data_IF_385514649777
#
_entry.id   IF_385514649777
#
_cell.length_a   1.000
_cell.length_b   1.000
_cell.length_c   1.000
_cell.angle_alpha   90.00
_cell.angle_beta   90.00
_cell.angle_gamma   90.00
#
_symmetry.space_group_name_H-M   'P 1'
#
loop_
_entity.id
_entity.type
_entity.pdbx_description
1 polymer ?
#
# COMPACT_ATOMS: atom_id res chain seq x y z
N UNK A 1 -21.84 -0.77 11.79
CA UNK A 1 -21.19 -0.01 10.99
C UNK A 1 -20.93 1.46 11.19
N UNK A 2 -19.73 2.28 11.48
CA UNK A 2 -19.76 3.44 11.61
C UNK A 2 -18.75 3.84 10.58
N UNK A 3 -18.89 4.59 9.56
CA UNK A 3 -17.36 5.21 8.92
C UNK A 3 -16.69 6.46 9.57
N UNK A 4 -15.28 6.35 9.73
CA UNK A 4 -15.01 7.11 10.92
C UNK A 4 -13.50 7.71 9.85
N UNK A 5 -13.96 9.41 9.47
CA UNK A 5 -12.53 10.18 9.16
C UNK A 5 -11.32 10.41 9.99
N UNK A 6 -10.14 10.09 9.79
CA UNK A 6 -9.25 10.01 10.80
C UNK A 6 -9.17 11.43 11.43
N UNK A 7 -9.15 12.20 10.42
CA UNK A 7 -8.98 13.82 10.67
C UNK A 7 -9.81 14.43 11.09
N UNK A 8 -11.10 14.24 10.69
CA UNK A 8 -12.17 14.92 10.82
C UNK A 8 -12.97 14.74 12.07
N UNK A 9 -12.76 13.32 12.32
CA UNK A 9 -13.69 12.63 13.45
C UNK A 9 -15.52 12.60 13.54
N UNK A 10 -15.55 12.76 14.55
CA UNK A 10 -17.15 13.41 14.57
C UNK A 10 -17.17 14.01 15.64
N UNK A 11 -17.10 15.76 15.10
CA UNK A 11 -17.06 17.00 16.16
C UNK A 11 -18.95 17.19 16.97
N UNK A 12 -19.71 16.52 16.22
CA UNK A 12 -21.12 17.33 16.83
C UNK A 12 -22.03 16.27 17.17
N UNK A 13 -21.61 15.56 18.55
CA UNK A 13 -22.71 14.17 19.05
C UNK A 13 -23.15 14.62 19.77
N UNK A 14 -24.70 14.95 19.99
CA UNK A 14 -25.56 14.81 20.66
C UNK A 14 -26.10 13.84 21.89
N UNK A 15 -25.53 12.73 21.38
CA UNK A 15 -25.59 11.29 21.89
C UNK A 15 -24.79 10.60 22.60
N UNK A 16 -25.07 9.52 23.25
CA UNK A 16 -24.33 8.97 24.00
C UNK A 16 -23.11 8.03 22.38
N UNK A 17 -21.58 7.94 22.70
CA UNK A 17 -21.18 7.54 21.52
C UNK A 17 -21.86 5.97 21.32
N UNK A 18 -22.21 5.18 22.23
CA UNK A 18 -22.19 3.84 22.45
C UNK A 18 -23.74 3.65 21.30
N UNK A 19 -24.75 4.64 21.47
CA UNK A 19 -25.84 4.78 20.66
C UNK A 19 -25.73 4.84 19.62
N UNK A 20 -24.38 5.48 18.87
CA UNK A 20 -24.05 5.90 17.47
C UNK A 20 -24.24 3.94 16.83
N UNK A 21 -24.06 2.80 17.44
CA UNK A 21 -23.78 1.87 16.67
C UNK A 21 -25.00 0.90 16.47
N UNK A 22 -25.96 1.32 17.41
CA UNK A 22 -27.27 0.98 17.69
C UNK A 22 -28.36 1.73 15.99
N UNK A 23 -27.94 2.97 16.05
CA UNK A 23 -28.46 3.43 14.78
C UNK A 23 -27.75 2.86 13.65
N UNK A 24 -29.10 2.97 12.58
CA UNK A 24 -29.15 2.60 11.16
C UNK A 24 -28.45 4.21 10.51
N UNK A 25 -27.48 4.21 10.38
CA UNK A 25 -26.60 5.50 9.66
C UNK A 25 -26.72 4.90 7.51
N UNK A 26 -27.51 5.42 6.97
CA UNK A 26 -26.95 5.56 5.00
C UNK A 26 -25.61 6.19 4.71
N UNK A 27 -24.86 5.42 4.88
CA UNK A 27 -23.19 6.08 4.67
C UNK A 27 -23.14 5.68 3.34
N UNK A 28 -23.78 5.31 2.46
CA UNK A 28 -23.87 5.47 0.92
C UNK A 28 -23.83 6.86 0.45
N UNK A 29 -24.92 8.45 1.03
CA UNK A 29 -24.11 9.48 0.80
C UNK A 29 -22.72 9.91 0.82
N UNK A 30 -22.24 9.18 1.98
CA UNK A 30 -20.59 9.59 2.47
C UNK A 30 -19.74 8.74 1.08
N UNK A 31 -19.95 8.19 0.60
CA UNK A 31 -19.28 7.44 -0.67
C UNK A 31 -18.81 8.63 -1.12
N UNK A 32 -17.65 9.08 -1.64
CA UNK A 32 -17.02 9.65 -2.86
C UNK A 32 -16.63 9.41 -4.11
N UNK A 33 -16.67 9.51 -5.16
CA UNK A 33 -15.86 9.22 -6.37
C UNK A 33 -14.53 9.87 -6.12
N UNK A 34 -13.64 8.88 -6.35
CA UNK A 34 -12.39 9.64 -6.74
C UNK A 34 -11.96 10.84 -7.37
N UNK A 35 -11.78 11.44 -6.52
CA UNK A 35 -11.56 12.80 -7.74
C UNK A 35 -10.42 12.76 -8.76
N UNK A 36 -10.68 13.42 -9.55
CA UNK A 36 -9.03 13.59 -10.48
C UNK A 36 -8.00 14.56 -9.75
N UNK A 37 -8.71 15.89 -9.11
CA UNK A 37 -7.84 17.01 -8.34
C UNK A 37 -7.76 16.50 -7.25
N UNK A 38 -6.76 16.58 -6.78
CA UNK A 38 -6.34 16.70 -5.49
C UNK A 38 -6.85 17.11 -4.64
N UNK A 39 -7.60 17.21 -2.74
CA UNK A 39 -8.02 17.62 -2.28
C UNK A 39 -7.66 19.02 -1.85
N UNK A 40 -8.34 20.02 -1.47
CA UNK A 40 -8.03 21.43 -1.20
C UNK A 40 -7.80 20.64 0.69
N UNK A 41 -6.96 20.42 0.76
CA UNK A 41 -6.20 20.22 2.18
C UNK A 41 -5.87 21.41 3.26
N UNK A 42 -5.87 22.81 2.78
CA UNK A 42 -5.98 24.06 3.43
C UNK A 42 -7.60 23.78 4.20
N UNK A 43 -8.52 23.52 2.97
CA UNK A 43 -10.03 23.61 3.47
C UNK A 43 -10.36 22.78 4.36
N UNK A 44 -9.41 21.34 4.18
CA UNK A 44 -9.66 20.84 5.13
C UNK A 44 -9.10 21.02 6.59
N UNK A 45 -7.78 21.47 6.64
CA UNK A 45 -7.48 21.50 7.89
C UNK A 45 -8.01 22.86 8.33
N UNK A 46 -8.37 23.78 7.45
CA UNK A 46 -9.44 24.79 7.77
C UNK A 46 -10.82 24.15 9.33
N UNK A 47 -11.16 23.18 8.65
CA UNK A 47 -12.18 22.40 9.34
C UNK A 47 -11.82 22.58 10.79
N UNK A 48 -10.73 22.04 11.04
CA UNK A 48 -9.83 21.80 12.53
C UNK A 48 -9.02 22.79 12.79
N UNK A 49 -9.02 24.42 12.71
CA UNK A 49 -8.00 25.25 13.37
C UNK A 49 -7.68 24.95 14.36
N UNK A 50 -6.47 24.65 14.54
CA UNK A 50 -5.74 24.55 15.88
C UNK A 50 -5.42 23.37 16.24
N UNK A 51 -5.94 22.70 15.43
CA UNK A 51 -5.47 20.79 15.66
C UNK A 51 -4.16 20.46 16.56
N UNK A 52 -3.92 19.63 17.24
CA UNK A 52 -3.15 18.88 18.18
C UNK A 52 -2.50 17.83 17.39
N UNK A 53 -3.64 17.13 17.17
CA UNK A 53 -3.34 15.45 16.96
C UNK A 53 -3.83 15.20 15.55
N UNK A 54 -3.22 14.68 15.06
CA UNK A 54 -3.61 13.55 13.45
C UNK A 54 -5.58 13.22 13.51
N UNK A 55 -5.36 12.62 15.13
CA UNK A 55 -6.83 12.14 15.32
C UNK A 55 -7.97 13.29 15.61
N UNK A 56 -9.13 12.80 14.84
CA UNK A 56 -10.29 14.10 15.58
C UNK A 56 -10.99 13.88 16.57
N UNK A 57 -11.85 14.40 16.65
CA UNK A 57 -13.16 14.37 18.13
C UNK A 57 -12.90 13.04 17.95
N UNK A 58 -13.49 12.30 19.17
CA UNK A 58 -13.97 10.44 19.29
C UNK A 58 -13.60 9.58 18.25
N UNK A 59 -12.68 10.08 17.80
CA UNK A 59 -11.91 8.45 16.94
C UNK A 59 -11.59 7.64 17.97
N UNK A 60 -10.83 8.21 18.86
CA UNK A 60 -10.27 6.77 19.66
C UNK A 60 -11.20 6.29 20.55
N UNK A 61 -12.22 7.13 21.28
CA UNK A 61 -13.67 6.89 22.27
C UNK A 61 -14.15 5.83 21.45
N UNK A 62 -14.61 5.99 19.83
CA UNK A 62 -15.51 4.92 18.70
C UNK A 62 -14.63 3.96 19.20
N UNK A 63 -13.67 4.08 18.28
CA UNK A 63 -12.95 2.63 18.01
C UNK A 63 -12.49 2.21 18.95
N UNK A 64 -12.38 2.37 20.42
CA UNK A 64 -12.47 1.75 21.49
C UNK A 64 -14.03 0.91 22.33
N UNK A 65 -14.97 1.09 21.28
CA UNK A 65 -16.16 0.76 21.88
C UNK A 65 -16.97 -0.30 20.87
N UNK A 66 -15.84 -0.57 19.56
CA UNK A 66 -16.08 -1.35 18.60
C UNK A 66 -15.47 -2.43 19.15
N UNK A 67 -16.12 -3.62 18.21
CA UNK A 67 -15.52 -4.99 18.61
C UNK A 67 -14.07 -4.84 17.28
N UNK A 68 -14.31 -4.26 16.90
CA UNK A 68 -13.15 -4.68 15.32
C UNK A 68 -13.10 -3.17 14.57
N UNK A 69 -11.82 -2.64 14.69
CA UNK A 69 -11.65 -1.56 13.34
C UNK A 69 -11.05 -1.75 12.32
N UNK A 70 -12.16 -1.59 11.06
CA UNK A 70 -11.73 -2.19 9.63
C UNK A 70 -10.89 -1.02 9.07
N UNK A 71 -9.28 -0.73 8.91
CA UNK A 71 -8.45 0.29 8.61
C UNK A 71 -8.25 0.22 7.32
N UNK A 72 -8.71 1.40 6.12
CA UNK A 72 -9.01 1.23 5.02
C UNK A 72 -8.20 2.75 4.88
N UNK A 73 -7.00 2.94 5.81
CA UNK A 73 -6.22 4.17 5.53
C UNK A 73 -5.00 3.49 4.36
N UNK A 74 -4.10 4.25 3.72
CA UNK A 74 -3.39 4.45 2.84
C UNK A 74 -1.64 5.23 3.15
N UNK A 75 -0.94 4.66 3.03
CA UNK A 75 0.63 5.75 2.92
C UNK A 75 1.08 6.18 4.31
N UNK A 76 1.47 7.04 4.52
CA UNK A 76 1.92 7.70 6.04
C UNK A 76 0.96 7.89 7.14
N UNK A 77 1.13 7.99 8.02
CA UNK A 77 0.09 7.49 9.32
C UNK A 77 -0.88 6.29 9.17
N UNK A 78 -0.89 5.47 8.13
CA UNK A 78 -2.16 4.46 7.78
C UNK A 78 -1.46 3.44 7.60
N UNK A 79 -0.03 3.36 6.51
CA UNK A 79 0.35 1.94 6.12
C UNK A 79 1.91 1.93 7.12
N UNK A 80 2.66 3.09 8.19
CA UNK A 80 3.71 3.13 8.63
C UNK A 80 3.89 2.55 9.78
N UNK A 81 2.71 1.89 10.10
CA UNK A 81 2.92 1.41 11.97
C UNK A 81 2.27 2.52 13.26
N UNK A 82 2.06 3.75 12.37
CA UNK A 82 2.21 4.55 13.84
C UNK A 82 0.71 4.45 14.40
N UNK A 83 -0.17 4.21 13.44
CA UNK A 83 -1.96 4.54 13.76
C UNK A 83 -1.94 2.55 15.00
N UNK A 84 -1.35 1.36 14.07
CA UNK A 84 -1.19 0.36 14.60
C UNK A 84 -0.62 0.00 15.93
N UNK A 85 0.48 0.92 16.59
CA UNK A 85 0.74 0.90 17.33
C UNK A 85 0.32 1.72 18.36
N UNK A 86 -0.63 3.03 17.79
CA UNK A 86 -1.40 3.33 18.90
C UNK A 86 -2.48 2.72 19.26
N UNK A 87 -2.77 1.98 18.34
CA UNK A 87 -4.13 0.96 18.52
C UNK A 87 -3.51 -0.32 19.68
N UNK A 88 -2.07 -0.81 19.12
CA UNK A 88 -1.81 -2.23 20.10
C UNK A 88 -1.85 -1.24 21.76
N UNK A 89 -1.37 0.25 21.82
CA UNK A 89 -1.16 0.67 23.32
C UNK A 89 -2.20 0.91 23.95
N UNK A 90 -3.54 0.95 23.25
CA UNK A 90 -4.83 1.25 23.64
C UNK A 90 -5.67 0.47 23.59
N UNK A 91 -5.18 -1.01 23.52
CA UNK A 91 -6.32 -2.38 23.07
C UNK A 91 -7.01 -2.43 22.05
N UNK A 92 -7.20 -1.38 21.33
CA UNK A 92 -8.27 -1.54 19.99
C UNK A 92 -7.52 -1.98 18.59
N UNK A 93 -8.79 -2.98 18.51
CA UNK A 93 -8.57 -4.32 17.88
C UNK A 93 -8.78 -3.78 16.14
N UNK A 94 -7.99 -4.33 15.30
CA UNK A 94 -7.72 -3.91 14.34
C UNK A 94 -7.60 -4.74 12.95
N UNK A 95 -7.78 -4.43 12.03
CA UNK A 95 -7.51 -5.74 10.44
C UNK A 95 -5.95 -5.32 10.16
N UNK A 96 -5.36 -6.25 9.13
CA UNK A 96 -4.45 -5.84 8.76
C UNK A 96 -2.96 -6.05 10.01
N UNK A 97 -1.72 -6.13 8.94
CA UNK A 97 -0.72 -6.48 10.42
C UNK A 97 0.17 -5.25 11.35
N UNK A 98 0.53 -6.09 12.06
CA UNK A 98 0.92 -5.34 13.34
C UNK A 98 2.03 -3.97 12.59
N UNK A 99 2.45 -3.01 13.65
CA UNK A 99 3.16 -1.76 13.60
C UNK A 99 4.73 -1.94 13.12
N UNK A 100 5.38 -3.46 13.36
CA UNK A 100 6.38 -3.79 12.68
C UNK A 100 6.70 -3.80 11.74
N UNK A 101 5.88 -4.67 10.98
CA UNK A 101 5.98 -5.14 9.39
C UNK A 101 5.25 -4.15 8.97
N UNK A 102 4.39 -3.51 9.28
CA UNK A 102 3.92 -1.89 8.59
C UNK A 102 4.96 -1.11 8.35
N UNK A 103 5.81 -0.78 9.49
CA UNK A 103 6.68 0.13 9.23
C UNK A 103 7.83 -0.18 8.33
N UNK A 104 8.25 -1.71 8.94
CA UNK A 104 8.99 -2.21 7.34
C UNK A 104 8.81 -2.68 6.02
N UNK A 105 7.34 -3.23 5.75
CA UNK A 105 7.24 -2.98 4.61
C UNK A 105 7.25 -1.38 3.80
N UNK A 106 7.01 -0.35 4.60
CA UNK A 106 6.74 1.14 4.03
C UNK A 106 7.84 1.76 3.67
N UNK A 107 8.73 1.30 4.42
CA UNK A 107 10.45 1.86 4.07
C UNK A 107 10.71 0.23 2.73
N UNK A 108 10.99 1.01 1.15
CA UNK A 108 11.45 0.35 0.65
C UNK A 108 12.87 -0.36 0.84
N UNK A 109 13.55 0.58 1.14
CA UNK A 109 15.29 0.28 1.45
C UNK A 109 15.08 -1.02 2.90
N UNK A 110 14.95 -0.75 3.38
CA UNK A 110 14.55 -2.30 4.72
C UNK A 110 14.37 -3.10 3.80
N UNK A 111 12.76 -2.99 2.97
CA UNK A 111 12.09 -4.04 2.55
C UNK A 111 12.40 -5.14 1.46
N UNK A 112 13.64 -4.03 0.97
CA UNK A 112 14.19 -4.59 -0.19
C UNK A 112 15.52 -5.57 0.19
N UNK A 113 15.67 -5.34 1.69
CA UNK A 113 17.22 -5.96 2.50
C UNK A 113 16.25 -7.57 3.07
N UNK A 114 15.32 -7.29 3.45
CA UNK A 114 14.68 -8.77 3.96
C UNK A 114 14.26 -9.56 2.21
N UNK A 115 14.12 -8.80 1.37
CA UNK A 115 13.60 -9.91 0.10
C UNK A 115 14.93 -10.33 -0.49
N UNK A 116 16.16 -9.81 -0.08
CA UNK A 116 17.71 -10.23 -0.58
C UNK A 116 17.84 -11.44 0.82
N UNK A 117 17.69 -10.90 1.70
CA UNK A 117 18.19 -12.22 2.34
C UNK A 117 16.90 -13.32 2.79
N UNK A 118 16.21 -12.99 2.32
CA UNK A 118 15.10 -14.74 2.41
C UNK A 118 15.36 -15.12 0.61
N UNK A 119 16.21 -14.37 -0.09
CA UNK A 119 16.06 -15.18 -1.66
C UNK A 119 15.24 -14.73 -2.73
N UNK A 120 14.46 -13.78 -2.53
CA UNK A 120 13.60 -13.02 -3.28
C UNK A 120 14.06 -12.05 -3.89
N UNK A 121 14.35 -12.15 -5.52
CA UNK A 121 14.60 -11.35 -6.23
C UNK A 121 14.20 -10.14 -6.62
N UNK A 122 14.87 -8.84 -6.06
CA UNK A 122 14.19 -7.58 -6.21
C UNK A 122 15.53 -6.52 -7.14
N UNK A 123 14.99 -5.43 -8.26
CA UNK A 123 16.32 -4.54 -8.81
C UNK A 123 17.08 -4.57 -8.08
N UNK A 124 18.00 -4.35 -8.63
CA UNK A 124 19.56 -4.04 -8.35
C UNK A 124 19.83 -2.92 -8.13
N UNK A 125 20.13 -2.23 -6.64
CA UNK A 125 20.17 -0.93 -6.28
C UNK A 125 20.89 -0.39 -5.27
N UNK A 126 20.57 0.52 -4.74
CA UNK A 126 21.55 1.25 -3.96
C UNK A 126 20.45 2.72 -3.05
N UNK A 127 20.64 2.71 -1.81
CA UNK A 127 20.43 3.69 -1.44
C UNK A 127 21.36 4.75 -1.15
N UNK A 128 21.02 6.28 -1.50
CA UNK A 128 21.64 7.41 -1.02
C UNK A 128 20.94 8.07 -0.21
N UNK A 129 21.81 8.64 0.53
CA UNK A 129 21.68 10.13 1.56
C UNK A 129 21.41 11.46 1.22
N UNK A 130 20.90 12.74 1.07
CA UNK A 130 20.88 14.00 0.64
C UNK A 130 22.38 14.09 0.74
N UNK A 131 23.08 14.53 0.03
CA UNK A 131 24.32 15.36 -0.14
C UNK A 131 25.66 14.68 0.19
N UNK A 132 24.79 12.97 -0.06
CA UNK A 132 26.30 12.24 -0.56
C UNK A 132 26.85 12.24 -2.10
N UNK A 133 27.94 11.85 -2.61
CA UNK A 133 28.12 11.58 -3.37
C UNK A 133 27.36 10.43 -4.42
N UNK A 134 27.13 11.13 -5.63
CA UNK A 134 26.42 9.60 -6.46
C UNK A 134 27.66 8.79 -7.02
N UNK A 135 27.49 7.51 -6.62
CA UNK A 135 28.81 6.55 -7.48
C UNK A 135 27.42 5.17 -7.83
N UNK A 136 26.76 5.18 -9.23
CA UNK A 136 25.77 4.37 -9.59
C UNK A 136 26.79 2.89 -9.72
N UNK A 137 27.13 1.78 -9.51
CA UNK A 137 27.52 0.57 -9.35
C UNK A 137 26.71 0.30 -11.13
N UNK A 138 27.74 -0.85 -11.88
CA UNK A 138 27.44 -0.81 -13.34
C UNK A 138 26.40 -1.33 -13.55
N UNK A 139 25.78 -2.29 -12.66
CA UNK A 139 24.66 -3.29 -12.79
C UNK A 139 23.50 -2.85 -12.52
N UNK A 140 23.27 -1.39 -12.22
CA UNK A 140 22.13 -0.35 -11.98
C UNK A 140 21.89 -0.01 -13.36
N UNK A 141 23.15 0.85 -14.03
CA UNK A 141 23.24 0.76 -15.29
C UNK A 141 22.07 2.45 -15.75
N UNK A 142 21.63 2.38 -17.67
CA UNK A 142 20.43 3.10 -17.78
C UNK A 142 19.74 2.72 -18.40
N UNK A 143 18.06 2.64 -18.44
CA UNK A 143 17.37 3.36 -17.87
C UNK A 143 17.61 2.92 -15.90
N UNK A 144 17.61 3.76 -14.88
CA UNK A 144 17.13 3.51 -13.37
C UNK A 144 16.02 4.24 -13.15
N UNK A 145 15.91 4.00 -12.02
CA UNK A 145 14.50 4.04 -11.23
C UNK A 145 15.35 5.21 -10.07
N UNK A 146 14.48 6.29 -9.86
CA UNK A 146 14.92 7.08 -8.71
C UNK A 146 13.48 7.22 -7.91
N UNK A 147 13.37 6.80 -6.46
CA UNK A 147 12.35 6.77 -5.54
C UNK A 147 12.46 7.14 -4.44
N UNK A 148 11.51 7.55 -3.58
CA UNK A 148 11.65 7.98 -2.20
C UNK A 148 11.20 6.51 -1.79
N UNK A 149 12.23 6.31 -0.51
CA UNK A 149 11.75 5.35 0.46
C UNK A 149 10.62 4.70 0.95
N UNK A 150 9.71 5.85 1.58
CA UNK A 150 8.60 5.47 2.30
C UNK A 150 7.35 6.25 1.31
N UNK A 151 7.60 6.89 0.11
CA UNK A 151 6.84 7.33 -0.77
C UNK A 151 5.33 6.35 -1.42
N UNK A 152 4.37 6.60 -1.09
CA UNK A 152 3.44 5.74 -2.17
C UNK A 152 2.66 6.51 -3.15
N UNK A 153 1.93 5.48 -3.96
CA UNK A 153 1.29 6.14 -4.99
C UNK A 153 2.09 6.43 -5.93
N UNK A 154 3.45 6.02 -6.73
CA UNK A 154 4.22 6.78 -7.34
C UNK A 154 4.84 7.93 -7.47
N UNK A 155 4.30 9.07 -5.99
CA UNK A 155 4.85 9.78 -6.04
C UNK A 155 6.59 9.98 -5.45
N UNK A 156 7.45 10.77 -5.65
CA UNK A 156 8.47 10.82 -5.73
C UNK A 156 9.05 9.90 -6.74
N UNK A 157 8.58 9.40 -7.82
CA UNK A 157 9.02 7.83 -8.66
C UNK A 157 9.94 8.58 -9.96
N UNK A 158 10.97 8.34 -10.15
CA UNK A 158 11.57 8.92 -11.36
C UNK A 158 12.04 8.21 -12.37
N UNK A 159 11.94 7.87 -13.51
CA UNK A 159 12.12 7.10 -14.76
C UNK A 159 13.60 8.21 -14.93
N UNK A 160 14.79 7.29 -15.11
CA UNK A 160 16.04 8.24 -15.61
C UNK A 160 16.62 7.38 -16.56
N UNK A 161 16.55 7.90 -17.74
CA UNK A 161 17.00 7.10 -19.16
C UNK A 161 18.47 7.41 -19.18
N UNK A 162 18.72 8.47 -19.11
CA UNK A 162 20.32 8.96 -19.05
C UNK A 162 21.29 9.45 -17.83
N UNK A 163 22.57 9.60 -17.47
CA UNK A 163 22.79 10.25 -16.73
C UNK A 163 22.86 11.73 -16.69
N UNK A 164 22.43 12.10 -17.16
CA UNK A 164 22.66 13.74 -16.89
C UNK A 164 20.88 14.20 -16.15
N UNK A 165 20.12 13.39 -16.79
CA UNK A 165 18.60 13.61 -16.12
C UNK A 165 18.71 13.25 -14.67
N UNK A 166 19.99 12.23 -14.11
CA UNK A 166 20.08 11.99 -13.11
C UNK A 166 19.91 12.73 -11.40
N UNK A 167 21.18 13.88 -11.80
CA UNK A 167 20.92 15.21 -10.77
C UNK A 167 19.23 15.42 -10.23
N UNK A 168 18.92 15.74 -11.35
CA UNK A 168 17.37 16.93 -11.12
C UNK A 168 16.33 15.57 -10.80
N UNK A 169 16.40 14.45 -11.33
CA UNK A 169 15.51 12.96 -10.50
C UNK A 169 15.58 12.97 -9.05
N UNK A 170 17.26 13.35 -8.64
CA UNK A 170 17.44 12.84 -7.05
C UNK A 170 17.08 13.99 -7.12
N UNK A 171 17.56 15.58 -6.73
CA UNK A 171 17.49 16.74 -6.41
C UNK A 171 15.85 16.60 -6.06
N UNK A 172 14.52 16.38 -7.22
CA UNK A 172 13.17 16.40 -6.89
C UNK A 172 13.00 15.38 -5.76
N UNK A 173 13.57 13.80 -5.54
CA UNK A 173 13.02 13.26 -4.83
C UNK A 173 13.76 13.61 -2.96
N UNK A 174 14.99 14.41 -3.51
CA UNK A 174 15.01 14.39 -2.15
C UNK A 174 14.43 15.58 -1.37
N UNK A 175 13.31 16.30 -2.20
CA UNK A 175 12.40 17.18 -1.96
C UNK A 175 10.88 16.47 -1.28
N UNK A 176 11.34 15.53 -0.97
CA UNK A 176 9.96 14.76 -0.33
C UNK A 176 11.07 14.10 1.19
N UNK A 177 12.33 13.23 0.71
CA UNK A 177 12.14 12.80 1.69
C UNK A 177 14.22 12.76 1.58
N UNK A 178 14.93 12.58 2.92
CA UNK A 178 16.22 12.68 2.85
C UNK A 178 17.08 11.63 2.60
N UNK A 179 16.19 10.59 2.44
CA UNK A 179 16.79 9.13 1.91
C UNK A 179 16.15 8.82 0.60
N UNK A 180 16.84 8.11 -0.37
CA UNK A 180 16.33 8.11 -1.77
C UNK A 180 16.60 6.38 -2.21
N UNK A 181 15.72 5.48 -3.18
CA UNK A 181 16.91 4.44 -3.76
C UNK A 181 17.12 4.91 -4.78
N UNK A 182 18.07 4.39 -5.67
CA UNK A 182 18.41 4.09 -7.35
C UNK A 182 18.28 3.22 -7.70
N UNK A 183 18.16 2.40 -8.49
CA UNK A 183 17.49 0.82 -8.82
C UNK A 183 17.43 0.66 -10.36
N UNK A 184 18.02 -0.08 -10.59
CA UNK A 184 17.91 -0.69 -12.03
C UNK A 184 16.05 -0.86 -12.56
N UNK A 185 16.00 -0.07 -14.15
CA UNK A 185 15.03 0.00 -14.37
C UNK A 185 14.22 -1.61 -15.00
N UNK A 186 13.38 -2.13 -14.64
CA UNK A 186 13.09 -3.31 -15.26
C UNK A 186 12.26 -3.54 -16.24
N UNK A 187 12.62 -3.77 -17.04
CA UNK A 187 11.55 -3.55 -18.43
C UNK A 187 10.49 -4.78 -18.65
N UNK A 188 9.42 -5.27 -18.91
CA UNK A 188 8.58 -5.96 -18.73
C UNK A 188 7.11 -5.48 -18.21
N UNK A 189 6.44 -6.72 -17.64
CA UNK A 189 5.06 -6.30 -17.29
C UNK A 189 4.79 -5.91 -15.63
N UNK A 190 3.89 -5.76 -15.63
CA UNK A 190 4.13 -5.32 -13.85
C UNK A 190 2.53 -6.08 -13.44
N UNK A 191 2.97 -6.81 -12.35
CA UNK A 191 1.87 -7.62 -11.39
C UNK A 191 1.90 -7.44 -10.35
N UNK A 192 0.61 -8.10 -9.71
CA UNK A 192 0.33 -7.82 -8.22
C UNK A 192 0.16 -8.76 -7.71
N UNK A 193 -0.03 -9.45 -6.13
CA UNK A 193 -0.10 -10.61 -5.97
C UNK A 193 -0.91 -10.09 -4.45
N UNK A 194 -1.96 -10.58 -3.99
CA UNK A 194 -2.74 -10.42 -2.53
C UNK A 194 -2.21 -11.71 -1.98
N UNK A 195 -1.74 -11.31 -0.74
CA UNK A 195 -1.76 -12.38 0.03
C UNK A 195 -2.53 -12.25 1.25
N UNK A 196 -3.90 -13.53 1.71
CA UNK A 196 -4.40 -13.29 3.16
C UNK A 196 -3.93 -14.67 3.78
N UNK A 197 -3.72 -14.58 5.34
CA UNK A 197 -3.37 -15.90 6.14
C UNK A 197 -2.29 -16.10 5.39
N UNK A 198 -1.48 -15.82 4.59
CA UNK A 198 -0.49 -16.72 4.34
C UNK A 198 -0.48 -17.32 2.69
N UNK A 199 -1.67 -17.13 2.51
CA UNK A 199 -2.01 -18.03 1.13
C UNK A 199 -2.26 -16.48 -0.15
N UNK A 200 -1.47 -17.27 -1.07
CA UNK A 200 -1.48 -16.01 -2.23
C UNK A 200 -2.77 -16.13 -3.30
N UNK A 201 -3.04 -15.01 -3.74
CA UNK A 201 -4.39 -15.14 -4.69
C UNK A 201 -3.82 -14.91 -5.59
N UNK A 202 -4.93 -15.29 -6.85
CA UNK A 202 -4.43 -15.42 -8.42
C UNK A 202 -3.68 -14.13 -8.68
N UNK A 203 -2.76 -14.18 -9.50
CA UNK A 203 -2.01 -12.99 -9.72
C UNK A 203 -2.99 -12.02 -10.60
N UNK A 204 -2.88 -10.89 -10.39
CA UNK A 204 -3.12 -9.87 -11.46
C UNK A 204 -2.24 -9.14 -12.12
N UNK A 205 -2.39 -9.08 -13.76
CA UNK A 205 -1.67 -8.28 -14.50
C UNK A 205 -2.39 -6.49 -14.32
N UNK A 206 -1.19 -5.66 -14.12
CA UNK A 206 -1.49 -4.53 -14.61
C UNK A 206 -0.62 -4.02 -15.99
N UNK A 207 -1.41 -3.19 -16.80
CA UNK A 207 -1.30 -3.18 -18.27
C UNK A 207 -1.61 -1.33 -17.94
N UNK A 208 -1.18 -0.54 -17.83
CA UNK A 208 -1.11 0.85 -18.40
C UNK A 208 -1.46 1.04 -19.89
N UNK A 209 -2.19 1.92 -20.41
CA UNK A 209 -2.58 2.04 -21.99
C UNK A 209 -1.13 3.18 -22.49
N UNK A 210 -0.85 4.07 -21.13
CA UNK A 210 0.29 4.82 -21.41
C UNK A 210 1.19 4.70 -20.47
N UNK A 211 2.84 5.19 -20.84
CA UNK A 211 3.69 4.85 -19.86
C UNK A 211 3.69 3.75 -18.98
N UNK A 212 4.20 4.20 -17.46
CA UNK A 212 4.08 3.55 -16.67
C UNK A 212 2.92 3.36 -15.82
N UNK A 213 2.60 2.47 -14.59
CA UNK A 213 1.69 2.86 -13.41
C UNK A 213 1.93 3.47 -12.49
N UNK A 214 2.23 5.18 -13.07
CA UNK A 214 1.62 6.16 -12.45
C UNK A 214 0.59 6.83 -11.60
N UNK A 215 0.53 7.37 -10.46
CA UNK A 215 -0.48 7.94 -9.71
C UNK A 215 -1.79 7.90 -10.32
N UNK A 216 -1.49 8.35 -11.88
CA UNK A 216 -2.59 8.81 -12.99
C UNK A 216 -3.35 7.69 -13.64
N UNK A 217 -2.78 6.63 -13.17
CA UNK A 217 -2.71 4.90 -14.31
C UNK A 217 -3.29 4.13 -13.23
N UNK A 218 -3.06 4.65 -11.58
CA UNK A 218 -3.33 3.84 -10.80
C UNK A 218 -5.03 4.35 -10.34
N UNK A 219 -5.65 5.65 -10.31
CA UNK A 219 -7.15 6.27 -10.12
C UNK A 219 -8.00 6.74 -11.36
N UNK A 220 -7.30 6.87 -12.21
CA UNK A 220 -8.07 7.10 -13.64
C UNK A 220 -8.65 6.26 -13.93
N UNK A 221 -10.00 6.03 -13.94
CA UNK A 221 -11.06 4.89 -14.39
C UNK A 221 -10.89 4.89 -15.96
N UNK A 222 -10.37 3.46 -16.65
CA UNK A 222 -10.00 3.16 -18.34
C UNK A 222 -8.26 3.29 -18.70
N UNK A 223 -7.52 4.27 -17.64
CA UNK A 223 -6.41 4.09 -17.57
C UNK A 223 -5.14 3.00 -17.85
N UNK A 224 -5.96 1.95 -17.10
CA UNK A 224 -4.91 0.96 -17.04
C UNK A 224 -6.17 -0.62 -17.42
N UNK A 225 -5.68 -1.56 -17.56
CA UNK A 225 -6.39 -2.36 -17.96
C UNK A 225 -5.14 -3.51 -16.94
N UNK A 226 -6.44 -4.27 -16.13
CA UNK A 226 -6.50 -5.30 -15.25
C UNK A 226 -7.09 -6.11 -15.32
N UNK A 227 -5.77 -7.36 -15.31
CA UNK A 227 -6.27 -8.77 -15.66
C UNK A 227 -5.83 -10.04 -14.61
N UNK A 228 -7.08 -10.37 -14.40
CA UNK A 228 -7.37 -11.35 -13.33
C UNK A 228 -8.03 -12.76 -13.36
N UNK A 229 -7.52 -14.21 -13.64
CA UNK A 229 -6.15 -14.16 -13.36
C UNK A 229 -5.34 -13.57 -14.19
N UNK A 230 -3.97 -13.57 -14.57
CA UNK A 230 -2.74 -12.64 -15.72
C UNK A 230 -2.83 -13.65 -16.22
N UNK A 231 -2.61 -13.23 -17.85
CA UNK A 231 -2.14 -13.92 -18.10
C UNK A 231 -0.98 -14.68 -18.62
N UNK A 232 -0.46 -15.53 -17.77
CA UNK A 232 1.15 -16.23 -17.47
C UNK A 232 1.11 -17.78 -17.52
N UNK A 233 2.14 -18.10 -18.23
CA UNK A 233 2.23 -19.48 -17.79
C UNK A 233 2.34 -20.07 -16.72
N UNK A 234 1.51 -21.67 -15.71
CA UNK A 234 1.17 -21.98 -14.77
C UNK A 234 2.32 -21.62 -13.86
N UNK A 235 3.69 -21.70 -14.16
CA UNK A 235 4.92 -22.04 -13.74
C UNK A 235 5.67 -20.60 -13.51
N UNK A 236 5.10 -19.41 -14.08
CA UNK A 236 5.61 -18.29 -13.53
C UNK A 236 4.32 -17.85 -12.42
N UNK A 237 3.20 -17.71 -12.49
CA UNK A 237 2.26 -17.45 -11.88
C UNK A 237 2.33 -18.66 -10.41
N UNK A 238 2.64 -19.32 -10.23
CA UNK A 238 2.75 -20.02 -9.10
C UNK A 238 4.26 -19.98 -8.13
N UNK A 239 5.38 -19.52 -9.41
CA UNK A 239 6.61 -18.52 -8.57
C UNK A 239 6.15 -17.89 -8.07
N UNK A 240 6.11 -16.60 -8.93
CA UNK A 240 5.62 -15.20 -8.66
C UNK A 240 4.36 -15.04 -7.28
N UNK A 241 3.50 -16.39 -6.98
CA UNK A 241 2.80 -16.24 -5.56
C UNK A 241 3.55 -16.61 -4.54
N UNK A 242 4.57 -17.85 -4.61
CA UNK A 242 5.48 -18.34 -3.61
C UNK A 242 6.14 -17.65 -3.26
N UNK A 243 6.84 -16.53 -4.46
CA UNK A 243 7.45 -15.08 -3.78
C UNK A 243 6.68 -13.94 -2.96
N UNK A 244 5.49 -13.74 -3.50
CA UNK A 244 4.51 -12.68 -2.52
C UNK A 244 4.41 -13.60 -1.17
N UNK A 245 3.83 -15.01 -0.70
CA UNK A 245 3.92 -15.56 0.86
C UNK A 245 5.50 -15.22 1.31
N UNK A 246 6.39 -16.08 0.68
CA UNK A 246 8.09 -15.69 1.00
C UNK A 246 8.20 -13.97 1.65
N UNK A 247 7.59 -13.07 0.73
CA UNK A 247 7.82 -12.06 0.93
C UNK A 247 7.32 -11.13 2.34
N UNK A 248 6.01 -11.91 1.70
CA UNK A 248 5.14 -11.22 3.60
C UNK A 248 5.44 -12.13 4.85
N UNK A 249 6.07 -13.45 4.46
CA UNK A 249 6.25 -13.61 5.70
C UNK A 249 7.74 -13.46 6.09
N UNK A 250 9.24 -12.83 5.28
CA UNK A 250 9.92 -12.25 5.36
C UNK A 250 9.90 -10.52 6.45
N UNK A 251 8.86 -10.04 6.11
CA UNK A 251 8.60 -9.24 7.06
C UNK A 251 7.95 -9.32 7.97
N UNK A 252 6.97 -10.35 8.70
CA UNK A 252 6.28 -11.34 9.59
C UNK A 252 4.63 -10.48 9.13
N UNK A 253 4.31 -10.18 8.04
CA UNK A 253 2.86 -9.90 7.72
C UNK A 253 2.06 -11.15 8.44
N UNK A 254 1.15 -9.99 9.29
CA UNK A 254 -0.22 -11.02 9.90
C UNK A 254 -1.42 -10.64 8.97
N UNK A 255 -2.31 -11.43 8.99
CA UNK A 255 -3.94 -11.02 8.26
C UNK A 255 -3.93 -11.21 6.30
N UNK A 256 -3.77 -9.79 5.84
CA UNK A 256 -3.27 -9.77 4.52
C UNK A 256 -2.19 -8.91 4.01
N UNK A 257 -1.49 -8.61 3.01
CA UNK A 257 -1.12 -7.50 2.03
C UNK A 257 -1.08 -7.99 0.60
N UNK A 258 -0.59 -7.11 0.07
CA UNK A 258 -0.41 -7.14 -1.79
C UNK A 258 1.24 -7.05 -1.94
N UNK A 259 1.90 -7.85 -2.60
CA UNK A 259 3.20 -7.80 -3.39
C UNK A 259 3.00 -7.34 -4.87
N UNK A 260 3.89 -6.05 -5.11
CA UNK A 260 4.21 -5.30 -6.55
C UNK A 260 5.50 -6.30 -7.22
N UNK A 261 5.51 -6.74 -8.42
CA UNK A 261 6.02 -7.36 -9.39
C UNK A 261 6.65 -6.59 -10.47
N UNK A 262 7.60 -6.89 -10.90
CA UNK A 262 8.26 -6.62 -12.47
C UNK A 262 8.45 -7.80 -12.83
N UNK A 263 8.03 -8.62 -13.87
CA UNK A 263 8.24 -9.66 -15.05
C UNK A 263 9.25 -9.33 -16.16
N UNK A 264 10.96 -9.40 -15.97
CA UNK A 264 11.78 -9.34 -17.04
C UNK A 264 11.47 -10.05 -18.18
N UNK A 265 10.31 -9.80 -19.36
CA UNK A 265 10.09 -10.81 -20.27
C UNK A 265 11.34 -11.17 -21.26
N UNK A 266 12.75 -10.65 -20.97
CA UNK A 266 13.92 -10.82 -21.30
C UNK A 266 14.24 -12.18 -20.47
N UNK A 267 14.63 -11.93 -19.34
CA UNK A 267 14.93 -13.03 -18.63
C UNK A 267 14.05 -13.77 -18.17
N UNK A 268 13.00 -13.56 -17.83
CA UNK A 268 11.67 -14.24 -17.53
C UNK A 268 11.41 -14.74 -15.79
N UNK A 269 12.62 -13.59 -15.47
CA UNK A 269 12.65 -13.41 -13.93
C UNK A 269 11.65 -12.37 -13.33
N UNK A 270 11.35 -12.50 -12.41
CA UNK A 270 10.30 -11.48 -11.37
C UNK A 270 11.03 -11.20 -10.62
N UNK A 271 11.03 -9.72 -10.74
CA UNK A 271 11.43 -8.82 -9.19
C UNK A 271 10.38 -8.38 -8.25
N UNK A 272 10.30 -8.65 -6.58
CA UNK A 272 9.55 -7.80 -6.30
C UNK A 272 10.01 -6.59 -5.76
N UNK A 273 8.75 -5.77 -6.07
CA UNK A 273 9.13 -3.88 -5.92
C UNK A 273 8.75 -3.22 -4.13
N UNK A 274 7.43 -3.75 -3.69
CA UNK A 274 7.39 -3.45 -2.14
C UNK A 274 6.08 -4.07 -1.55
N UNK A 275 5.51 -4.54 -0.85
CA UNK A 275 4.63 -4.46 0.33
C UNK A 275 3.83 -3.32 0.08
N UNK A 276 2.04 -3.59 0.50
CA UNK A 276 1.51 -3.15 0.66
C UNK A 276 0.53 -3.65 2.06
N UNK A 277 0.69 -2.74 2.88
CA UNK A 277 0.18 -3.87 3.95
C UNK A 277 -1.18 -3.16 4.52
N UNK A 278 -2.06 -2.13 3.77
CA UNK A 278 -3.41 -1.67 3.88
C UNK A 278 -3.73 -1.51 1.87
N UNK A 279 -3.71 -2.62 1.31
CA UNK A 279 -3.85 -2.61 0.03
C UNK A 279 -5.59 -1.78 -0.59
N UNK A 280 -5.70 -1.14 -1.35
CA UNK A 280 -7.08 -0.28 -2.02
C UNK A 280 -8.42 -1.37 -1.85
N UNK A 281 -9.43 -0.91 -1.15
CA UNK A 281 -10.36 -1.33 -1.36
C UNK A 281 -11.41 -1.26 -1.94
N UNK A 282 -11.59 -0.50 -3.12
CA UNK A 282 -12.23 0.28 -3.29
C UNK A 282 -12.67 -1.08 -5.08
N UNK A 283 -13.95 -0.95 -5.71
CA UNK A 283 -14.43 -1.80 -6.65
C UNK A 283 -13.27 -1.80 -7.43
N UNK A 284 -12.35 -0.94 -8.03
CA UNK A 284 -11.46 -1.33 -8.86
C UNK A 284 -10.09 -1.29 -8.28
N UNK A 285 -9.75 -1.87 -6.82
CA UNK A 285 -8.76 -2.31 -6.09
C UNK A 285 -8.35 -3.17 -6.89
N UNK A 286 -6.71 -3.88 -6.81
CA UNK A 286 -6.26 -5.02 -7.25
C UNK A 286 -6.53 -6.63 -6.20
N UNK A 287 -6.61 -6.12 -5.01
CA UNK A 287 -7.21 -7.12 -3.70
C UNK A 287 -8.62 -7.58 -4.06
N UNK A 288 -9.43 -6.69 -3.89
CA UNK A 288 -10.73 -7.30 -4.63
C UNK A 288 -11.03 -8.26 -5.94
N UNK A 289 -10.16 -7.48 -7.01
CA UNK A 289 -10.07 -8.23 -8.13
C UNK A 289 -9.92 -9.70 -7.94
N UNK A 290 -8.92 -9.71 -7.34
CA UNK A 290 -7.97 -10.95 -7.17
C UNK A 290 -8.98 -12.17 -6.33
N UNK A 291 -9.79 -11.53 -5.36
CA UNK A 291 -10.91 -12.17 -4.64
C UNK A 291 -11.99 -12.33 -5.36
N UNK A 292 -12.30 -11.74 -6.49
CA UNK A 292 -13.55 -11.84 -7.27
C UNK A 292 -13.15 -13.14 -7.99
N UNK A 293 -11.65 -12.98 -8.59
CA UNK A 293 -11.62 -13.93 -9.63
C UNK A 293 -11.73 -15.32 -9.04
N UNK A 294 -11.82 -15.97 -7.81
CA UNK A 294 -11.77 -16.45 -6.95
C UNK A 294 -13.53 -16.80 -6.60
N UNK A 295 -14.29 -16.07 -6.78
CA UNK A 295 -15.64 -16.24 -6.41
C UNK A 295 -16.47 -15.51 -5.32
N UNK A 296 -15.33 -14.73 -4.77
CA UNK A 296 -15.70 -13.84 -3.69
C UNK A 296 -16.11 -12.63 -4.07
N UNK A 297 -17.33 -12.05 -3.46
CA UNK A 297 -18.33 -10.63 -3.58
C UNK A 297 -17.24 -9.30 -2.82
N UNK A 298 -17.68 -8.31 -2.91
CA UNK A 298 -17.03 -7.40 -1.66
C UNK A 298 -17.02 -7.72 -0.48
N UNK A 299 -18.22 -8.16 0.07
CA UNK A 299 -18.78 -8.65 1.36
C UNK A 299 -17.97 -10.07 2.01
N UNK A 300 -18.14 -10.51 1.23
CA UNK A 300 -17.55 -12.08 1.69
C UNK A 300 -15.69 -11.79 1.61
N UNK A 301 -15.19 -11.01 0.66
CA UNK A 301 -13.62 -10.60 1.04
C UNK A 301 -13.78 -9.45 1.89
N UNK A 302 -14.71 -8.49 2.73
CA UNK A 302 -14.67 -7.85 4.06
C UNK A 302 -15.26 -8.98 5.26
N UNK A 303 -15.60 -9.65 5.11
CA UNK A 303 -15.61 -10.47 6.23
C UNK A 303 -14.36 -11.92 6.13
N UNK A 304 -14.33 -12.22 5.48
CA UNK A 304 -12.77 -12.97 5.25
C UNK A 304 -11.24 -12.03 6.09
N UNK A 305 -11.36 -11.10 5.41
CA UNK A 305 -10.51 -9.65 6.49
C UNK A 305 -10.87 -9.91 7.79
N UNK A 306 -11.89 -9.67 8.02
CA UNK A 306 -12.46 -9.63 9.45
C UNK A 306 -12.07 -10.80 10.63
N UNK A 307 -12.29 -12.23 9.75
CA UNK A 307 -11.87 -13.16 10.50
C UNK A 307 -10.88 -13.77 10.69
N UNK A 308 -9.89 -13.41 9.96
CA UNK A 308 -8.94 -13.39 10.00
C UNK A 308 -7.81 -12.55 10.52
N UNK A 309 -8.28 -10.93 11.03
CA UNK A 309 -8.52 -10.50 11.92
C UNK A 309 -7.88 -10.54 13.16
N UNK A 310 -9.53 -11.69 13.44
CA UNK A 310 -10.39 -12.00 14.68
C UNK A 310 -9.67 -12.84 15.71
N UNK A 311 -8.71 -13.77 14.74
CA UNK A 311 -7.57 -14.93 14.92
C UNK A 311 -6.43 -14.43 15.84
N UNK A 312 -6.21 -13.19 15.15
CA UNK A 312 -4.97 -12.41 15.73
C UNK A 312 -4.99 -11.85 17.30
N UNK A 313 -6.32 -12.05 17.37
CA UNK A 313 -6.59 -11.71 19.16
C UNK A 313 -7.30 -12.81 19.92
N UNK A 314 -7.57 -14.15 19.45
CA UNK A 314 -7.72 -14.77 20.31
C UNK A 314 -6.36 -15.71 20.71
N UNK A 315 -5.30 -15.76 20.78
CA UNK A 315 -3.77 -16.24 20.49
C UNK A 315 -3.69 -15.52 22.38
#
# INVERSE_FOLDING_TARGET
>A
VILLDVFLGLPDIEKPLADLFETEIDWTASVCEVQEQAPELERIIAMRPNYKSLLGPHVIELCQLCDMVFLALHGTNGEDGRIQALFDLMGIRYTGTGHLSSALSMDKNITKQFFRNYGIQTPPGITLHKGEPVHLPEEIGFPCMVKTCCGGSSVGVYKVEQFYELEKALQDAFSYEDTVIVERCITGREFSVAVIEGKALPVIEIAPLHGFYDYKNKYQAGSTIETCPANLPENLSARMQKHAVEACHAVGIEGYARVDFMLDETSGEDYALEINTLPGMTPTSLLPQEAAALGYSFAELCEWILQVALKKYQS
#
